data_IF_300866908933
#
_entry.id   IF_300866908933
#
_cell.length_a   1.000
_cell.length_b   1.000
_cell.length_c   1.000
_cell.angle_alpha   90.00
_cell.angle_beta   90.00
_cell.angle_gamma   90.00
#
_symmetry.space_group_name_H-M   'P 1'
#
loop_
_entity.id
_entity.type
_entity.pdbx_description
1 polymer ?
#
# COMPACT_ATOMS: atom_id res chain seq x y z
N UNK A 1 -11.57 -5.84 -9.00
CA UNK A 1 -11.08 -5.58 -8.30
C UNK A 1 -10.86 -3.50 -8.79
N UNK A 2 -11.11 -2.90 -7.54
CA UNK A 2 -11.00 -1.09 -8.13
C UNK A 2 -9.79 -0.94 -6.86
N UNK A 3 -9.27 -0.03 -7.07
CA UNK A 3 -8.29 0.59 -6.71
C UNK A 3 -8.68 1.23 -4.94
N UNK A 4 -10.04 1.77 -5.04
CA UNK A 4 -10.62 2.12 -4.04
C UNK A 4 -11.28 1.33 -3.56
N UNK A 5 -11.52 0.00 -3.87
CA UNK A 5 -12.02 -0.93 -2.66
C UNK A 5 -11.16 -1.25 -1.33
N UNK A 6 -12.23 -1.08 -0.51
CA UNK A 6 -11.27 -1.32 1.07
C UNK A 6 -11.25 -2.63 1.18
N UNK A 7 -10.19 -2.78 1.58
CA UNK A 7 -9.38 -4.05 2.27
C UNK A 7 -10.06 -5.01 2.98
N UNK A 8 -10.98 -4.49 3.88
CA UNK A 8 -11.91 -5.74 4.68
C UNK A 8 -13.06 -5.79 4.36
N UNK A 9 -13.77 -4.38 3.96
CA UNK A 9 -15.11 -4.42 3.56
C UNK A 9 -15.31 -4.87 2.01
N UNK A 10 -14.71 -4.70 1.19
CA UNK A 10 -15.27 -5.06 -0.75
C UNK A 10 -14.30 -6.52 -0.84
N UNK A 11 -13.37 -6.39 -0.32
CA UNK A 11 -11.70 -7.59 -0.46
C UNK A 11 -12.21 -8.82 0.70
N UNK A 12 -12.52 -8.60 1.91
CA UNK A 12 -13.01 -9.30 3.17
C UNK A 12 -10.94 -10.00 3.56
N UNK A 13 -10.45 -9.51 3.40
CA UNK A 13 -8.82 -9.68 4.00
C UNK A 13 -9.13 -9.48 5.22
N UNK A 14 -8.40 -10.53 5.84
CA UNK A 14 -8.31 -10.51 7.64
C UNK A 14 -6.87 -9.96 7.93
N UNK A 15 -6.90 -9.59 9.27
CA UNK A 15 -5.82 -9.36 9.71
C UNK A 15 -4.59 -9.61 9.17
N UNK A 16 -4.29 -10.90 9.03
CA UNK A 16 -3.21 -11.52 8.64
C UNK A 16 -2.67 -11.25 6.96
N UNK A 17 -3.86 -11.17 6.06
CA UNK A 17 -3.53 -11.04 5.07
C UNK A 17 -3.32 -9.40 4.69
N UNK A 18 -3.54 -8.53 5.62
CA UNK A 18 -3.16 -6.86 5.73
C UNK A 18 -1.50 -6.67 5.62
N UNK A 19 -1.14 -7.48 7.02
CA UNK A 19 0.18 -7.43 7.04
C UNK A 19 1.18 -8.29 6.16
N UNK A 20 0.67 -9.31 5.76
CA UNK A 20 1.16 -9.53 4.62
C UNK A 20 1.06 -9.16 3.44
N UNK A 21 0.50 -8.24 3.01
CA UNK A 21 0.11 -7.17 1.97
C UNK A 21 0.82 -5.93 2.52
N UNK A 22 1.35 -5.34 3.68
CA UNK A 22 2.20 -4.16 3.80
C UNK A 22 3.70 -4.61 3.73
N UNK A 23 3.70 -6.32 4.20
CA UNK A 23 5.01 -6.52 3.75
C UNK A 23 5.99 -6.77 2.36
N UNK A 24 4.75 -6.93 1.46
CA UNK A 24 4.70 -7.32 0.26
C UNK A 24 5.15 -5.98 -0.35
N UNK A 25 4.56 -4.83 0.07
CA UNK A 25 4.86 -3.46 -0.37
C UNK A 25 6.07 -2.96 -0.11
N UNK A 26 6.46 -3.42 1.37
CA UNK A 26 7.92 -2.72 1.57
C UNK A 26 8.85 -3.60 1.02
N UNK A 27 8.89 -4.37 0.92
CA UNK A 27 9.63 -5.48 0.34
C UNK A 27 9.89 -4.92 -1.22
N UNK A 28 8.82 -4.84 -2.13
CA UNK A 28 8.83 -4.43 -3.36
C UNK A 28 9.34 -2.86 -3.74
N UNK A 29 8.81 -1.80 -3.03
CA UNK A 29 9.42 -0.45 -3.68
C UNK A 29 10.46 -0.59 -1.89
N UNK A 30 11.03 -1.00 -1.40
CA UNK A 30 11.82 -1.35 -0.37
C UNK A 30 11.44 0.37 0.56
N UNK A 31 10.81 0.22 0.86
CA UNK A 31 10.08 1.32 1.79
C UNK A 31 9.75 0.58 3.39
N UNK A 32 9.91 1.25 4.24
CA UNK A 32 9.31 0.79 5.46
C UNK A 32 7.90 1.67 5.94
N UNK A 33 6.84 0.73 6.02
CA UNK A 33 5.65 1.43 6.55
C UNK A 33 5.32 1.62 7.66
N UNK A 34 5.30 2.31 8.59
CA UNK A 34 5.07 2.34 10.29
C UNK A 34 3.68 1.65 10.00
N UNK A 35 3.60 0.80 11.11
CA UNK A 35 1.72 0.02 11.73
C UNK A 35 0.68 1.44 11.71
N UNK A 36 1.31 2.39 12.61
CA UNK A 36 0.33 3.69 12.58
C UNK A 36 -0.55 4.43 11.45
N UNK A 37 0.72 3.76 9.90
CA UNK A 37 0.23 4.29 8.70
C UNK A 37 -0.43 3.33 7.73
N UNK A 38 -0.10 1.65 7.98
CA UNK A 38 -0.52 0.58 7.67
C UNK A 38 -1.99 1.04 7.81
N UNK A 39 -2.57 1.22 9.26
CA UNK A 39 -3.50 1.23 10.13
C UNK A 39 -4.39 1.85 9.08
N UNK A 40 -4.00 2.98 8.74
CA UNK A 40 -4.86 4.00 8.09
C UNK A 40 -4.99 3.66 6.24
N UNK A 41 -3.98 2.73 6.03
CA UNK A 41 -4.10 2.42 4.30
C UNK A 41 -5.34 1.15 3.78
N UNK A 42 -6.50 1.90 3.82
CA UNK A 42 -7.85 1.75 3.34
C UNK A 42 -7.82 0.52 2.17
N UNK A 43 -7.04 0.75 1.05
CA UNK A 43 -7.26 0.56 -0.10
C UNK A 43 -5.91 0.81 -0.98
N UNK A 44 -5.54 0.51 -2.12
CA UNK A 44 -4.36 0.11 -3.00
C UNK A 44 -4.08 1.73 -3.42
N UNK A 45 -5.42 2.52 -3.44
CA UNK A 45 -5.12 3.71 -3.64
C UNK A 45 -4.56 4.45 -3.00
N UNK A 46 -4.72 4.41 -1.53
CA UNK A 46 -4.14 5.04 -0.40
C UNK A 46 -2.34 4.34 -0.39
N UNK A 47 -2.46 3.40 -0.70
CA UNK A 47 -0.77 2.65 -0.36
C UNK A 47 0.01 3.45 -1.80
N UNK A 48 -0.70 3.07 -2.83
CA UNK A 48 0.01 4.15 -3.99
C UNK A 48 0.23 5.50 -3.19
N UNK A 49 -0.60 6.47 -3.12
CA UNK A 49 -0.26 7.35 -3.09
C UNK A 49 0.94 7.32 -1.34
N UNK A 50 0.77 6.49 -0.80
CA UNK A 50 1.81 6.68 0.51
C UNK A 50 3.50 6.57 -0.34
N UNK A 51 3.13 4.95 -0.92
CA UNK A 51 4.55 5.21 -1.64
C UNK A 51 5.27 6.51 -2.21
N UNK A 52 4.23 6.73 -3.27
CA UNK A 52 4.44 8.20 -3.77
C UNK A 52 5.03 9.36 -3.53
N UNK A 53 4.74 9.07 -1.79
CA UNK A 53 5.03 10.46 -0.67
C UNK A 53 6.36 10.15 -0.40
N UNK A 54 6.24 9.36 0.04
CA UNK A 54 8.06 8.61 1.06
C UNK A 54 9.05 8.54 0.08
N UNK A 55 8.66 7.80 -1.38
CA UNK A 55 9.36 7.67 -2.33
C UNK A 55 9.68 9.11 -3.17
N UNK A 56 11.03 9.47 -2.61
CA UNK A 56 11.64 10.47 -3.77
C UNK A 56 11.48 9.29 -5.24
N UNK A 57 10.76 8.37 -5.44
CA UNK A 57 10.33 8.08 -6.26
C UNK A 57 9.92 8.98 -7.56
N UNK A 58 10.78 9.38 -8.31
CA UNK A 58 11.18 9.80 -9.62
C UNK A 58 10.53 8.87 -10.44
N UNK A 59 8.99 8.71 -10.90
CA UNK A 59 8.54 8.22 -11.97
C UNK A 59 9.82 8.11 -13.07
N UNK A 60 10.56 7.41 -13.66
CA UNK A 60 11.05 7.25 -14.84
C UNK A 60 10.42 7.82 -15.70
N UNK A 61 10.61 8.99 -15.96
CA UNK A 61 9.84 9.56 -17.37
C UNK A 61 10.40 8.42 -18.42
N UNK A 62 9.23 7.84 -18.78
CA UNK A 62 9.23 7.38 -20.22
C UNK A 62 10.17 7.72 -21.07
N UNK A 63 11.12 7.64 -21.83
CA UNK A 63 12.11 7.64 -22.97
C UNK A 63 11.66 7.39 -24.29
#
# INVERSE_FOLDING_TARGET
VTETADFQKDLCLDSLDRVDLVMAFEAEFNIEIPDEKADKLTCCADVAKYILSESNYKIPEES
#
